data_IF_422424545515
#
_entry.id   IF_422424545515
#
_cell.length_a   1.000
_cell.length_b   1.000
_cell.length_c   1.000
_cell.angle_alpha   90.00
_cell.angle_beta   90.00
_cell.angle_gamma   90.00
#
_symmetry.space_group_name_H-M   'P 1'
#
loop_
_entity.id
_entity.type
_entity.pdbx_description
1 polymer ?
#
# COMPACT_ATOMS: atom_id res chain seq x y z
N UNK A 1 21.61 14.21 -8.22
CA UNK A 1 21.04 15.13 -6.76
C UNK A 1 19.73 13.88 -6.97
N UNK A 2 19.61 13.21 -5.41
CA UNK A 2 18.23 12.71 -5.28
C UNK A 2 17.23 13.55 -5.08
N UNK A 3 15.85 13.00 -5.40
CA UNK A 3 14.57 13.08 -5.21
C UNK A 3 14.84 12.55 -3.56
N UNK A 4 13.73 13.58 -2.53
CA UNK A 4 13.62 13.00 -1.18
C UNK A 4 12.37 13.41 -1.03
N UNK A 5 11.90 12.51 -0.70
CA UNK A 5 10.06 12.60 0.09
C UNK A 5 10.02 11.73 0.85
N UNK A 6 8.78 12.30 1.53
CA UNK A 6 8.48 11.61 2.85
C UNK A 6 6.94 11.02 2.54
N UNK A 7 7.63 10.07 3.71
CA UNK A 7 6.01 9.32 3.44
C UNK A 7 5.20 9.10 5.00
N UNK A 8 4.10 9.93 5.12
CA UNK A 8 3.56 10.26 6.27
C UNK A 8 2.03 9.16 6.45
N UNK A 9 2.58 8.13 7.40
CA UNK A 9 1.77 6.93 7.59
C UNK A 9 0.48 7.01 8.93
N UNK A 10 -0.49 6.02 8.80
CA UNK A 10 -1.28 6.40 9.84
C UNK A 10 -1.24 4.98 10.75
N UNK A 11 -1.78 4.90 11.78
CA UNK A 11 -1.97 3.91 12.95
C UNK A 11 -1.72 2.29 12.63
N UNK A 12 -1.94 2.12 11.57
CA UNK A 12 -1.98 0.62 11.03
C UNK A 12 -0.54 0.89 9.59
N UNK A 13 0.27 1.62 9.56
CA UNK A 13 1.25 1.96 8.75
C UNK A 13 1.23 2.63 7.48
N UNK A 14 -0.45 2.85 6.96
CA UNK A 14 -0.74 3.30 5.29
C UNK A 14 -0.09 4.01 5.38
N UNK A 15 0.44 4.06 4.09
CA UNK A 15 0.83 5.53 3.79
C UNK A 15 -0.43 6.70 3.03
N UNK A 16 -1.02 7.83 3.81
CA UNK A 16 -1.65 8.69 3.27
C UNK A 16 -1.01 9.95 3.12
N UNK A 17 -0.34 10.31 3.33
CA UNK A 17 0.54 11.49 2.15
C UNK A 17 1.83 10.89 1.87
N UNK A 18 2.41 11.65 0.40
CA UNK A 18 3.88 11.91 0.24
C UNK A 18 4.16 13.50 0.00
N UNK A 19 4.67 14.08 0.51
CA UNK A 19 5.40 15.34 0.15
C UNK A 19 6.75 14.80 0.25
N UNK A 20 7.43 16.21 -1.01
CA UNK A 20 8.28 16.69 -1.22
C UNK A 20 9.75 17.08 0.08
N UNK A 21 10.79 17.30 -0.41
CA UNK A 21 11.85 17.97 0.30
C UNK A 21 11.12 19.47 0.78
N UNK A 22 10.91 20.00 0.33
CA UNK A 22 10.21 21.40 0.41
C UNK A 22 8.69 21.22 1.38
N UNK A 23 8.19 20.55 1.86
CA UNK A 23 6.90 20.18 2.14
C UNK A 23 5.47 19.99 1.15
N UNK A 24 6.08 20.54 0.00
CA UNK A 24 5.01 20.26 -0.81
C UNK A 24 4.05 18.60 -1.25
N UNK A 25 2.93 18.50 -1.20
CA UNK A 25 2.38 17.53 -1.17
C UNK A 25 2.01 17.08 -2.68
N UNK A 26 2.30 15.68 -2.82
CA UNK A 26 2.93 15.10 -3.81
C UNK A 26 1.56 13.86 -4.59
N UNK A 27 1.21 13.68 -3.51
CA UNK A 27 0.08 12.18 -3.28
C UNK A 27 -0.77 12.19 -1.96
N UNK A 28 -1.76 11.91 -2.22
CA UNK A 28 -2.80 11.78 -1.18
C UNK A 28 -3.49 10.36 -1.48
N UNK A 29 -3.29 9.37 -0.40
CA UNK A 29 -4.16 8.05 -0.55
C UNK A 29 -5.36 8.01 0.35
N UNK A 30 -6.32 7.55 -0.05
CA UNK A 30 -7.34 7.04 1.06
C UNK A 30 -7.26 5.42 0.73
N UNK A 31 -8.49 4.85 1.63
CA UNK A 31 -8.13 3.21 1.41
C UNK A 31 -9.70 3.22 2.13
N UNK A 32 -10.27 2.18 1.59
CA UNK A 32 -10.88 1.71 1.83
C UNK A 32 -11.43 0.30 3.11
N UNK A 33 -12.15 -0.29 4.00
CA UNK A 33 -11.61 -0.86 4.78
C UNK A 33 -11.11 -2.00 4.53
N UNK A 34 -10.93 -2.37 3.50
CA UNK A 34 -10.36 -3.88 3.25
C UNK A 34 -9.39 -3.55 2.62
N UNK A 35 -8.83 -1.78 1.87
CA UNK A 35 -7.21 -1.52 1.86
C UNK A 35 -7.37 -1.18 0.45
N UNK A 36 -8.56 -1.04 -0.56
CA UNK A 36 -8.98 -0.89 -1.70
C UNK A 36 -8.65 1.15 -2.01
N UNK A 37 -7.51 1.12 -2.75
CA UNK A 37 -6.73 2.24 -2.88
C UNK A 37 -7.36 3.39 -3.81
N UNK A 38 -7.72 4.57 -3.24
CA UNK A 38 -7.97 5.48 -4.00
C UNK A 38 -7.14 7.03 -3.78
N UNK A 39 -6.12 7.02 -5.23
CA UNK A 39 -4.66 8.07 -5.26
C UNK A 39 -5.71 9.34 -5.69
N UNK A 40 -5.06 10.36 -5.00
CA UNK A 40 -5.25 11.59 -5.48
C UNK A 40 -3.69 12.10 -5.59
N UNK A 41 -3.18 12.57 -7.14
CA UNK A 41 -1.83 13.04 -7.43
C UNK A 41 -2.43 14.89 -7.63
N UNK A 42 -1.13 15.28 -6.75
CA UNK A 42 -1.39 16.20 -6.46
C UNK A 42 0.09 17.39 -7.09
N UNK A 43 1.12 16.82 -7.71
CA UNK A 43 1.81 17.15 -8.33
C UNK A 43 2.53 16.39 -9.68
N UNK A 44 2.55 16.76 -10.39
CA UNK A 44 3.41 16.40 -11.97
C UNK A 44 4.10 15.57 -11.87
N UNK A 45 4.87 15.72 -11.01
CA UNK A 45 6.04 14.11 -10.56
C UNK A 45 5.20 13.29 -9.90
N UNK A 46 5.78 12.38 -10.86
CA UNK A 46 5.36 11.09 -9.85
C UNK A 46 5.86 10.57 -8.62
N UNK A 47 5.03 10.10 -7.42
CA UNK A 47 5.35 9.56 -6.74
C UNK A 47 5.49 8.07 -6.75
N UNK A 48 6.64 7.29 -7.34
CA UNK A 48 6.74 5.80 -7.32
C UNK A 48 6.73 5.02 -6.50
N UNK A 49 6.14 5.27 -5.38
CA UNK A 49 5.89 4.86 -4.24
C UNK A 49 4.99 3.25 -4.37
N UNK A 50 5.39 1.97 -3.86
CA UNK A 50 4.53 1.29 -3.98
C UNK A 50 4.11 0.62 -3.10
N UNK A 51 4.68 1.02 -1.64
CA UNK A 51 3.93 0.86 -0.28
C UNK A 51 2.91 1.58 -0.42
N UNK A 52 1.88 0.84 -0.05
CA UNK A 52 0.32 1.58 0.38
C UNK A 52 0.23 1.10 1.67
N UNK A 53 -1.45 0.71 1.54
CA UNK A 53 -2.27 -0.03 2.84
C UNK A 53 -1.22 -0.74 3.42
N UNK A 54 -0.75 -0.71 4.85
CA UNK A 54 -0.49 -1.42 6.30
C UNK A 54 1.01 -1.35 5.72
N UNK A 55 1.53 -0.25 4.67
CA UNK A 55 2.99 -0.49 4.20
C UNK A 55 3.76 -1.51 3.66
N UNK A 56 2.57 -2.26 2.84
CA UNK A 56 2.82 -3.53 1.94
C UNK A 56 2.95 -3.05 1.00
N UNK A 57 3.34 -3.51 0.18
CA UNK A 57 3.88 -3.51 -1.55
C UNK A 57 2.85 -3.89 -2.44
N UNK A 58 2.00 -2.94 -2.90
CA UNK A 58 0.93 -3.13 -4.34
C UNK A 58 1.55 -3.34 -5.45
N UNK A 59 0.77 -4.44 -5.86
CA UNK A 59 1.37 -4.78 -7.54
C UNK A 59 0.43 -3.71 -8.24
N UNK A 60 0.47 -2.98 -9.08
CA UNK A 60 -0.40 -2.40 -9.64
C UNK A 60 -0.91 -3.09 -10.97
N UNK A 61 0.22 -3.64 -11.83
CA UNK A 61 -0.35 -4.47 -12.66
C UNK A 61 -1.32 -6.18 -12.05
N UNK A 62 -1.09 -6.13 -11.36
CA UNK A 62 -1.66 -7.18 -10.92
C UNK A 62 -3.05 -7.26 -10.26
N UNK A 63 -2.93 -5.95 -9.66
CA UNK A 63 -4.33 -5.36 -9.22
C UNK A 63 -4.13 -5.70 -7.37
N UNK A 64 -2.90 -6.04 -6.95
CA UNK A 64 -3.07 -7.08 -5.59
C UNK A 64 -2.47 -6.80 -4.88
N UNK A 65 -2.13 -6.72 -3.58
CA UNK A 65 -1.28 -6.41 -2.48
C UNK A 65 -0.52 -7.69 -1.88
N UNK A 66 0.42 -7.64 -1.73
CA UNK A 66 1.58 -8.77 -1.54
C UNK A 66 1.68 -8.49 -0.25
N UNK A 67 1.30 -9.63 0.86
CA UNK A 67 1.76 -9.34 2.54
C UNK A 67 2.45 -10.37 2.94
N UNK A 68 4.00 -10.70 2.43
CA UNK A 68 4.89 -11.05 2.48
C UNK A 68 4.95 -12.74 2.34
N UNK A 69 3.52 -13.48 2.47
CA UNK A 69 3.23 -14.99 2.34
C UNK A 69 2.08 -14.77 0.91
N UNK A 70 1.44 -13.72 1.33
CA UNK A 70 0.07 -14.25 0.12
C UNK A 70 -0.36 -12.74 -0.36
N UNK A 71 -0.39 -13.26 -1.61
CA UNK A 71 -2.06 -12.31 -2.45
C UNK A 71 -3.02 -11.89 -2.28
N UNK A 72 -3.60 -10.47 -1.56
CA UNK A 72 -4.66 -10.36 -1.07
C UNK A 72 -4.95 -9.53 -1.96
N UNK A 73 -6.18 -9.37 -2.74
CA UNK A 73 -7.38 -8.92 -3.22
C UNK A 73 -8.29 -7.38 -2.25
N UNK A 74 -7.51 -6.17 -2.53
CA UNK A 74 -8.06 -5.16 -1.60
C UNK A 74 -9.51 -4.87 -1.59
N UNK A 75 -10.19 -5.11 -3.30
CA UNK A 75 -11.44 -5.02 -3.74
C UNK A 75 -12.06 -6.07 -3.03
N UNK A 76 -12.05 -7.26 -3.24
CA UNK A 76 -12.72 -8.59 -2.22
C UNK A 76 -12.69 -8.41 -1.52
N UNK A 77 -11.53 -8.23 -0.05
CA UNK A 77 -11.08 -8.17 1.02
C UNK A 77 -10.72 -9.29 1.64
N UNK A 78 -10.47 -10.19 0.21
CA UNK A 78 -9.87 -11.78 0.22
C UNK A 78 -8.75 -12.51 -0.28
N UNK A 79 -8.11 -13.22 0.78
CA UNK A 79 -6.60 -13.92 -0.04
C UNK A 79 -6.62 -14.55 -1.00
N UNK A 80 -6.04 -14.30 -2.54
CA UNK A 80 -6.23 -15.39 -3.32
C UNK A 80 -5.58 -16.77 -3.22
N UNK A 81 -4.69 -16.87 -2.79
CA UNK A 81 -4.63 -18.35 -1.83
C UNK A 81 -5.30 -18.60 -0.66
N UNK A 82 -5.40 -19.69 -0.45
CA UNK A 82 -5.86 -20.08 1.05
C UNK A 82 -4.81 -20.08 1.83
N UNK A 83 -4.65 -20.49 3.36
CA UNK A 83 -4.06 -20.56 3.91
C UNK A 83 -3.49 -21.62 3.68
N UNK A 84 -1.60 -21.92 3.58
CA UNK A 84 -0.86 -22.83 3.49
C UNK A 84 -0.53 -23.78 4.71
N UNK A 85 -1.02 -22.92 6.06
CA UNK A 85 -0.83 -23.68 7.52
C UNK A 85 -1.67 -24.57 7.66
N UNK A 86 -1.81 -25.36 8.23
CA UNK A 86 -2.87 -26.09 8.61
C UNK A 86 -2.92 -26.07 10.29
N UNK A 87 -3.39 -25.26 10.96
CA UNK A 87 -3.66 -24.95 12.32
C UNK A 87 -4.03 -25.87 13.36
N UNK A 88 -4.57 -27.18 12.64
CA UNK A 88 -4.79 -28.86 13.07
C UNK A 88 -3.51 -29.48 13.02
N UNK A 89 -1.86 -29.01 12.57
CA UNK A 89 -1.10 -30.17 12.56
C UNK A 89 -0.13 -29.28 13.95
N UNK A 90 0.85 -30.21 14.39
CA UNK A 90 1.63 -29.92 15.51
C UNK A 90 3.10 -29.01 14.80
N UNK A 91 3.54 -27.71 14.62
CA UNK A 91 4.17 -26.98 14.52
C UNK A 91 5.75 -27.75 14.08
#
# INVERSE_FOLDING_TARGET
MGKVEYLHKDQLGSVKLITAADGTLVKRSTYAPYGEAFDEMLSLTRADETKGNTCERFDADAGLQYLNARYYDPRLGLFIPPDWLDPTQPA
#
